data_IF_947998301395
#
_entry.id   IF_947998301395
#
_cell.length_a   1.000
_cell.length_b   1.000
_cell.length_c   1.000
_cell.angle_alpha   90.00
_cell.angle_beta   90.00
_cell.angle_gamma   90.00
#
_symmetry.space_group_name_H-M   'P 1'
#
loop_
_entity.id
_entity.type
_entity.pdbx_description
1 polymer ?
#
# COMPACT_ATOMS: atom_id res chain seq x y z
N UNK A 1 20.30 -19.52 -5.11
CA UNK A 1 20.59 -19.07 -6.50
C UNK A 1 21.45 -18.09 -6.29
N UNK A 2 22.55 -18.01 -6.98
CA UNK A 2 23.74 -16.81 -7.09
C UNK A 2 22.99 -15.71 -8.13
N UNK A 3 22.20 -15.00 -7.84
CA UNK A 3 21.69 -13.74 -8.97
C UNK A 3 22.92 -12.73 -8.83
N UNK A 4 23.54 -12.77 -10.07
CA UNK A 4 24.41 -11.82 -10.51
C UNK A 4 24.20 -10.22 -10.29
N UNK A 5 23.12 -9.77 -10.58
CA UNK A 5 22.32 -8.61 -10.11
C UNK A 5 20.53 -8.71 -9.48
N UNK A 6 20.70 -8.02 -8.91
CA UNK A 6 19.22 -7.93 -8.23
C UNK A 6 18.10 -8.32 -8.48
N UNK A 7 17.34 -8.73 -8.58
CA UNK A 7 16.08 -8.85 -9.25
C UNK A 7 15.06 -7.71 -8.99
N UNK A 8 14.71 -6.95 -10.16
CA UNK A 8 13.76 -5.81 -9.91
C UNK A 8 12.80 -6.02 -9.71
N UNK A 9 11.92 -5.26 -8.73
CA UNK A 9 10.76 -5.56 -7.99
C UNK A 9 10.03 -4.76 -8.95
N UNK A 10 8.08 -5.29 -8.98
CA UNK A 10 7.23 -3.71 -9.17
C UNK A 10 6.35 -3.83 -8.34
N UNK A 11 6.38 -2.62 -7.54
CA UNK A 11 6.15 -2.00 -6.24
C UNK A 11 4.72 -2.01 -6.48
N UNK A 12 3.98 -2.53 -6.58
CA UNK A 12 2.34 -2.63 -6.89
C UNK A 12 1.34 -1.67 -5.96
N UNK A 13 1.79 -0.93 -5.02
CA UNK A 13 1.39 0.07 -4.26
C UNK A 13 2.44 -0.06 -3.46
N UNK A 14 2.54 2.09 -3.28
CA UNK A 14 3.49 3.03 -2.28
C UNK A 14 2.61 4.12 -2.52
N UNK A 15 3.42 5.16 -1.46
CA UNK A 15 3.07 6.50 -1.40
C UNK A 15 4.25 7.65 -2.22
N UNK A 16 4.31 8.66 -1.78
CA UNK A 16 5.46 9.35 -2.39
C UNK A 16 6.22 9.79 -1.28
N UNK A 17 7.74 10.68 -1.47
CA UNK A 17 8.72 10.73 -0.53
C UNK A 17 8.26 12.47 -0.01
N UNK A 18 8.76 12.45 1.07
CA UNK A 18 8.87 14.02 1.63
C UNK A 18 9.48 15.04 0.66
N UNK A 19 9.10 16.09 0.29
CA UNK A 19 9.84 17.27 -0.51
C UNK A 19 10.52 18.42 0.33
N UNK A 20 11.37 18.06 1.45
CA UNK A 20 11.88 18.66 2.70
C UNK A 20 12.62 18.51 3.24
N UNK A 21 13.29 18.54 3.91
CA UNK A 21 14.08 18.16 5.30
C UNK A 21 13.49 17.96 6.59
N UNK A 22 14.01 17.22 7.39
CA UNK A 22 13.34 16.70 8.10
C UNK A 22 14.05 16.90 9.42
N UNK A 23 13.87 17.14 10.30
CA UNK A 23 14.60 17.30 11.46
C UNK A 23 14.10 15.72 12.56
N UNK A 24 14.98 15.64 13.27
CA UNK A 24 14.73 14.27 14.38
C UNK A 24 13.06 13.85 14.78
N UNK A 25 12.64 15.19 14.78
CA UNK A 25 11.26 14.53 15.78
C UNK A 25 9.99 14.20 14.25
N UNK A 26 10.32 15.29 13.05
CA UNK A 26 9.55 14.54 11.83
C UNK A 26 10.09 13.51 10.75
N UNK A 27 11.60 13.07 11.21
CA UNK A 27 12.12 11.52 10.92
C UNK A 27 11.19 10.68 11.52
N UNK A 28 11.19 10.78 12.80
CA UNK A 28 10.69 9.52 13.89
C UNK A 28 9.16 9.46 13.65
N UNK A 29 8.59 10.69 13.12
CA UNK A 29 6.80 10.28 13.32
C UNK A 29 6.41 9.73 12.01
N UNK A 30 7.42 9.88 10.96
CA UNK A 30 7.25 9.13 9.55
C UNK A 30 8.15 7.99 10.01
N UNK A 31 8.85 7.39 10.95
CA UNK A 31 9.25 6.28 10.96
C UNK A 31 8.06 4.85 10.96
N UNK A 32 7.20 5.14 11.17
CA UNK A 32 6.68 4.25 11.80
C UNK A 32 4.76 4.53 11.62
N UNK A 33 3.94 3.46 11.87
CA UNK A 33 3.01 3.91 11.70
C UNK A 33 2.26 4.55 12.96
N UNK A 34 2.80 4.02 14.34
CA UNK A 34 2.80 4.57 15.65
C UNK A 34 2.99 6.35 15.81
N UNK A 35 2.36 7.04 16.11
CA UNK A 35 2.47 8.44 16.33
C UNK A 35 3.70 8.87 16.75
N UNK A 36 3.67 10.40 17.29
CA UNK A 36 4.72 10.55 17.55
C UNK A 36 5.30 9.84 19.26
N UNK A 37 6.94 10.12 19.81
CA UNK A 37 7.37 9.25 20.46
C UNK A 37 6.75 9.80 21.90
N UNK A 38 6.29 8.93 22.10
CA UNK A 38 4.80 9.08 23.58
C UNK A 38 6.37 9.00 24.98
N UNK A 39 5.79 9.58 25.85
CA UNK A 39 7.05 9.57 27.56
C UNK A 39 7.16 7.82 27.17
N UNK A 40 6.37 6.75 27.31
CA UNK A 40 6.45 5.73 27.46
C UNK A 40 7.72 5.04 26.13
N UNK A 41 7.40 5.43 24.87
CA UNK A 41 7.82 4.58 23.77
C UNK A 41 9.44 4.92 23.72
N UNK A 42 10.09 6.03 24.20
CA UNK A 42 11.42 6.17 23.85
C UNK A 42 11.51 6.86 22.51
N UNK A 43 12.40 6.62 21.76
CA UNK A 43 12.74 6.62 20.80
C UNK A 43 12.53 6.02 19.26
N UNK A 44 11.69 6.44 18.18
CA UNK A 44 11.03 5.04 17.34
C UNK A 44 12.45 5.04 16.63
N UNK A 45 13.79 5.45 16.79
CA UNK A 45 15.00 4.20 16.34
C UNK A 45 15.19 2.96 17.07
N UNK A 46 14.06 2.64 18.59
CA UNK A 46 14.75 1.80 19.07
C UNK A 46 13.10 0.53 18.52
N UNK A 47 12.81 0.50 17.78
CA UNK A 47 11.76 -0.06 17.15
C UNK A 47 12.27 -0.96 15.96
N UNK A 48 12.12 -1.89 14.91
CA UNK A 48 12.47 -2.76 14.52
C UNK A 48 12.72 -1.92 13.17
N UNK A 49 12.00 -1.43 12.59
CA UNK A 49 12.21 -0.74 11.27
C UNK A 49 13.02 0.65 11.59
N UNK A 50 13.67 1.14 12.92
CA UNK A 50 14.41 2.06 13.36
C UNK A 50 15.89 1.47 13.43
N UNK A 51 16.04 0.22 14.50
CA UNK A 51 17.11 -0.48 14.08
C UNK A 51 17.49 -1.13 12.70
N UNK A 52 16.45 -1.08 11.35
CA UNK A 52 17.26 -1.39 9.83
C UNK A 52 17.34 -0.60 9.49
N UNK A 53 16.88 1.18 9.47
CA UNK A 53 17.41 2.27 8.85
C UNK A 53 18.76 2.39 9.31
N UNK A 54 18.88 2.20 10.38
CA UNK A 54 20.56 2.63 11.00
C UNK A 54 21.69 1.16 10.42
N UNK A 55 21.04 0.25 10.48
CA UNK A 55 21.98 -1.26 9.52
C UNK A 55 21.85 -1.31 8.07
N UNK A 56 21.30 -1.09 7.60
CA UNK A 56 20.64 -1.32 5.67
C UNK A 56 20.91 0.01 5.34
N UNK A 57 20.03 0.97 5.61
CA UNK A 57 20.22 2.33 4.75
C UNK A 57 21.48 3.44 5.10
N UNK A 58 22.10 3.34 6.44
CA UNK A 58 23.12 4.18 6.62
C UNK A 58 24.18 3.76 5.77
N UNK A 59 24.74 2.79 4.83
CA UNK A 59 25.54 2.61 4.12
C UNK A 59 25.41 3.01 2.21
N UNK A 60 23.96 3.36 2.30
CA UNK A 60 23.50 3.70 1.08
C UNK A 60 23.70 5.37 1.59
N UNK A 61 24.46 6.08 2.44
CA UNK A 61 24.52 7.20 3.04
C UNK A 61 25.84 7.66 2.89
N UNK A 62 26.86 6.67 2.81
CA UNK A 62 28.07 6.68 2.89
C UNK A 62 28.56 6.38 4.45
N UNK A 63 27.48 5.84 5.05
CA UNK A 63 27.93 5.94 6.95
C UNK A 63 28.23 4.13 7.18
N UNK A 64 29.13 3.81 8.24
CA UNK A 64 29.37 2.65 8.54
C UNK A 64 27.93 1.94 8.89
N UNK A 65 27.21 0.59 8.90
CA UNK A 65 26.18 -0.11 9.45
C UNK A 65 26.20 0.01 11.18
N UNK A 66 24.90 0.25 11.58
CA UNK A 66 24.16 0.39 12.77
C UNK A 66 25.26 1.89 13.45
N UNK A 67 25.63 2.82 12.44
CA UNK A 67 26.17 4.06 13.57
C UNK A 67 24.69 4.70 14.07
N UNK A 68 25.13 5.46 15.28
CA UNK A 68 24.23 5.81 16.06
C UNK A 68 23.14 6.85 14.86
N UNK A 69 22.13 7.09 15.80
CA UNK A 69 20.28 7.80 15.08
C UNK A 69 20.96 9.40 14.30
N UNK A 70 21.86 9.72 15.98
CA UNK A 70 22.27 11.13 15.42
C UNK A 70 22.87 11.36 14.81
N UNK A 71 23.69 10.39 14.32
CA UNK A 71 25.44 11.08 12.96
C UNK A 71 24.05 10.63 11.96
N UNK A 72 23.29 9.47 11.93
CA UNK A 72 22.35 9.10 10.39
C UNK A 72 21.93 10.14 10.58
N UNK A 73 21.16 10.99 11.21
CA UNK A 73 19.86 12.01 10.53
C UNK A 73 21.24 13.23 10.45
N UNK A 74 21.90 13.50 11.17
CA UNK A 74 23.39 14.41 10.77
C UNK A 74 23.68 14.55 9.01
N UNK A 75 24.21 13.41 8.76
CA UNK A 75 24.40 12.95 7.50
C UNK A 75 23.03 12.77 6.11
N UNK A 76 22.06 12.85 6.96
CA UNK A 76 20.90 13.02 6.06
C UNK A 76 20.55 14.30 5.68
N UNK A 77 20.64 15.28 7.09
CA UNK A 77 20.44 16.75 6.64
C UNK A 77 21.78 17.33 5.72
N UNK A 78 22.67 16.98 5.75
CA UNK A 78 23.89 17.15 5.33
C UNK A 78 23.75 16.94 3.52
N UNK A 79 23.17 16.05 3.04
CA UNK A 79 22.83 15.47 1.76
C UNK A 79 21.65 16.37 1.21
N UNK A 80 20.82 16.55 2.29
CA UNK A 80 19.51 17.10 1.85
C UNK A 80 18.29 16.13 1.37
N UNK A 81 16.98 16.41 1.51
CA UNK A 81 15.93 15.37 0.72
C UNK A 81 16.07 14.82 -0.63
N UNK A 82 16.38 15.69 -1.42
CA UNK A 82 16.39 15.81 -3.10
C UNK A 82 17.59 14.36 -3.18
N UNK A 83 18.93 14.80 -2.97
CA UNK A 83 19.54 13.47 -3.06
C UNK A 83 19.12 12.37 -1.90
N UNK A 84 19.13 12.36 -1.02
CA UNK A 84 18.84 11.52 -0.08
C UNK A 84 17.49 10.41 -0.78
N UNK A 85 16.43 11.27 -1.11
CA UNK A 85 15.23 10.48 -2.03
C UNK A 85 16.26 9.69 -3.24
N UNK A 86 17.00 10.68 -4.34
CA UNK A 86 17.39 9.86 -5.22
C UNK A 86 18.54 8.60 -4.80
N UNK A 87 19.14 8.56 -4.15
CA UNK A 87 20.06 7.08 -3.70
C UNK A 87 19.00 6.29 -3.19
N UNK A 88 18.42 6.52 -2.62
CA UNK A 88 17.19 4.90 -1.70
C UNK A 88 16.52 4.80 -2.74
N UNK A 89 15.59 5.60 -3.51
CA UNK A 89 15.36 4.90 -4.89
C UNK A 89 15.86 4.00 -5.95
N UNK A 90 17.23 4.88 -6.06
CA UNK A 90 18.00 4.40 -7.15
C UNK A 90 18.47 3.44 -6.24
N UNK A 91 18.84 2.86 -5.26
CA UNK A 91 18.69 1.38 -4.38
C UNK A 91 17.92 0.90 -4.60
N UNK A 92 16.90 0.81 -4.37
CA UNK A 92 15.74 0.07 -4.31
C UNK A 92 15.70 -0.95 -5.39
N UNK A 93 15.88 -0.54 -7.12
CA UNK A 93 15.97 -1.36 -8.13
C UNK A 93 14.39 -1.90 -8.63
N UNK A 94 13.92 -0.81 -8.89
CA UNK A 94 12.32 -1.27 -9.27
C UNK A 94 11.98 -0.82 -10.46
N UNK A 95 10.97 -1.83 -11.22
CA UNK A 95 10.57 -2.26 -12.27
C UNK A 95 9.64 -1.34 -12.87
N UNK A 96 8.74 -0.98 -11.84
CA UNK A 96 7.67 -0.10 -11.88
C UNK A 96 7.00 0.13 -10.49
N UNK A 97 6.02 1.17 -10.24
CA UNK A 97 5.66 1.81 -9.64
C UNK A 97 3.70 1.96 -9.55
N UNK A 98 3.03 1.60 -8.64
CA UNK A 98 1.64 2.05 -8.60
C UNK A 98 1.52 3.04 -7.00
N UNK A 99 1.15 4.02 -7.20
CA UNK A 99 1.31 5.40 -6.56
C UNK A 99 -0.08 5.79 -6.07
N UNK A 100 -0.54 5.73 -5.18
CA UNK A 100 -1.98 6.07 -4.30
C UNK A 100 -1.58 7.81 -4.24
N UNK A 101 -1.99 8.33 -4.84
CA UNK A 101 -1.58 9.83 -4.56
C UNK A 101 -2.90 10.77 -3.64
N UNK A 102 -3.97 9.46 -3.19
CA UNK A 102 -5.02 10.21 -2.59
C UNK A 102 -4.71 10.17 -0.83
N UNK A 103 -3.50 10.02 -0.41
CA UNK A 103 -2.95 10.68 0.61
C UNK A 103 -1.87 11.43 1.05
N UNK A 104 -2.22 12.73 1.16
CA UNK A 104 -1.37 13.55 1.14
C UNK A 104 -1.27 14.61 1.97
N UNK A 105 -0.86 14.44 3.46
CA UNK A 105 -0.77 14.71 4.77
C UNK A 105 0.46 15.85 4.68
N UNK A 106 1.40 15.74 3.72
CA UNK A 106 2.63 16.05 3.73
C UNK A 106 2.56 16.70 2.35
N UNK A 107 3.55 17.56 1.63
CA UNK A 107 4.11 17.63 -0.14
C UNK A 107 5.12 16.67 -0.02
N UNK A 108 4.10 15.57 -0.88
CA UNK A 108 4.63 14.30 -1.43
C UNK A 108 5.50 14.25 -2.80
N UNK A 109 6.39 13.81 -3.35
CA UNK A 109 6.43 13.17 -4.51
C UNK A 109 5.54 13.52 -5.28
N UNK A 110 4.97 13.77 -6.71
CA UNK A 110 4.24 13.07 -7.66
C UNK A 110 4.25 11.95 -7.93
N UNK A 111 4.00 10.79 -8.80
CA UNK A 111 4.44 9.09 -9.18
C UNK A 111 5.33 9.67 -10.58
N UNK A 112 5.66 10.88 -10.92
CA UNK A 112 6.51 11.37 -12.41
C UNK A 112 7.61 11.38 -11.37
N UNK A 113 8.17 12.03 -10.34
CA UNK A 113 9.18 12.68 -9.47
C UNK A 113 9.64 11.34 -8.77
N UNK A 114 8.63 10.29 -8.01
CA UNK A 114 8.91 9.37 -7.71
C UNK A 114 9.72 8.14 -8.94
N UNK A 115 9.03 8.20 -9.99
CA UNK A 115 9.42 7.42 -11.09
C UNK A 115 11.09 7.67 -11.57
N UNK A 116 10.84 9.01 -11.37
CA UNK A 116 12.28 9.51 -12.02
C UNK A 116 13.50 9.23 -11.35
N UNK A 117 12.99 9.52 -9.93
CA UNK A 117 13.84 9.19 -8.77
C UNK A 117 14.24 7.37 -8.56
N UNK A 118 13.65 6.70 -8.96
CA UNK A 118 13.40 5.38 -9.15
C UNK A 118 14.27 5.03 -10.64
N UNK A 119 14.32 5.96 -11.20
CA UNK A 119 14.44 4.85 -12.67
C UNK A 119 13.51 4.27 -13.60
N UNK A 120 12.51 4.00 -13.12
CA UNK A 120 11.59 3.22 -13.59
C UNK A 120 10.13 3.98 -13.33
N UNK A 121 9.38 3.53 -14.09
CA UNK A 121 7.59 3.85 -14.64
C UNK A 121 6.84 3.70 -13.22
N UNK A 122 6.15 5.21 -13.07
CA UNK A 122 5.52 5.31 -12.12
C UNK A 122 4.26 5.23 -12.83
N UNK A 123 3.06 4.83 -12.28
CA UNK A 123 1.60 4.70 -12.58
C UNK A 123 0.45 5.37 -11.40
N UNK A 124 -0.49 6.13 -11.74
CA UNK A 124 -1.03 6.65 -10.76
C UNK A 124 -2.18 5.22 -10.23
N UNK A 125 -2.60 5.40 -9.30
CA UNK A 125 -4.20 5.06 -8.32
C UNK A 125 -4.69 5.66 -7.34
N UNK A 126 -6.22 5.86 -8.49
CA UNK A 126 -6.93 6.61 -7.67
C UNK A 126 -7.80 6.38 -6.22
N UNK A 127 -7.66 7.21 -5.22
CA UNK A 127 -8.65 6.56 -3.83
C UNK A 127 -9.93 7.23 -4.02
N UNK A 128 -10.38 5.84 -3.88
CA UNK A 128 -11.88 6.28 -4.04
C UNK A 128 -12.61 7.33 -2.90
N UNK A 129 -12.12 6.85 -1.47
CA UNK A 129 -12.91 7.99 -0.52
C UNK A 129 -12.45 9.33 -0.92
N UNK A 130 -11.39 9.88 -0.96
CA UNK A 130 -10.47 11.33 -1.52
C UNK A 130 -11.54 11.74 -2.78
N UNK A 131 -12.09 11.13 -3.66
CA UNK A 131 -13.37 11.27 -4.86
C UNK A 131 -14.18 11.60 -4.40
N UNK A 132 -15.06 10.74 -3.49
CA UNK A 132 -16.23 10.63 -2.20
C UNK A 132 -16.45 11.43 -1.80
N UNK A 133 -15.29 12.50 -1.21
CA UNK A 133 -15.52 13.30 -0.15
C UNK A 133 -15.26 14.42 -1.04
N UNK A 134 -14.57 14.93 -1.96
CA UNK A 134 -14.39 15.81 -3.18
C UNK A 134 -16.12 16.07 -3.72
N UNK A 135 -16.41 14.52 -4.37
CA UNK A 135 -18.16 15.01 -4.81
C UNK A 135 -19.22 15.34 -3.50
N UNK A 136 -18.40 14.96 -2.22
CA UNK A 136 -19.81 14.74 -1.07
C UNK A 136 -19.49 16.69 -0.59
N UNK A 137 -18.18 17.41 -0.43
CA UNK A 137 -18.53 18.53 -0.50
C UNK A 137 -18.97 20.04 -1.96
N UNK A 138 -19.26 19.21 -2.94
CA UNK A 138 -19.57 20.26 -3.57
C UNK A 138 -21.10 19.81 -4.20
N UNK A 139 -21.98 18.71 -3.81
CA UNK A 139 -23.26 18.25 -4.34
C UNK A 139 -24.28 18.13 -3.38
N UNK A 140 -25.21 17.73 -3.23
CA UNK A 140 -26.63 17.57 -2.69
C UNK A 140 -26.49 15.77 -2.56
N UNK A 141 -27.07 15.39 -1.31
CA UNK A 141 -27.04 13.73 -1.27
C UNK A 141 -27.76 13.40 -2.47
N UNK A 142 -29.29 13.45 -2.82
CA UNK A 142 -29.39 13.31 -4.04
C UNK A 142 -28.38 12.73 -5.79
N UNK A 143 -27.73 13.97 -5.47
CA UNK A 143 -26.57 14.15 -6.42
C UNK A 143 -25.10 13.60 -5.89
N UNK A 144 -24.72 13.02 -4.91
CA UNK A 144 -23.97 12.16 -4.61
C UNK A 144 -23.22 10.79 -5.58
N UNK A 145 -24.30 10.33 -6.00
CA UNK A 145 -24.14 8.79 -6.48
C UNK A 145 -23.97 9.37 -8.15
N UNK A 146 -24.59 10.26 -8.53
CA UNK A 146 -24.25 10.94 -10.45
C UNK A 146 -22.65 11.37 -9.96
N UNK A 147 -22.36 12.30 -9.18
CA UNK A 147 -21.36 13.44 -9.19
C UNK A 147 -20.08 11.97 -8.75
N UNK A 148 -20.31 10.88 -7.81
CA UNK A 148 -19.29 10.03 -8.35
C UNK A 148 -18.96 9.23 -9.08
N UNK A 149 -20.50 8.84 -9.63
CA UNK A 149 -19.88 7.86 -11.00
C UNK A 149 -19.21 8.93 -11.97
N UNK A 150 -19.94 10.41 -12.18
CA UNK A 150 -18.88 10.65 -13.47
C UNK A 150 -17.50 11.55 -13.21
N UNK A 151 -17.15 11.62 -11.75
CA UNK A 151 -16.09 11.88 -11.50
C UNK A 151 -14.75 10.53 -11.66
N UNK A 152 -14.92 9.57 -11.43
CA UNK A 152 -14.91 8.10 -11.51
C UNK A 152 -14.00 7.63 -12.82
N UNK A 153 -15.09 7.89 -13.38
CA UNK A 153 -15.29 8.28 -14.94
C UNK A 153 -14.15 9.26 -15.92
N UNK A 154 -14.27 10.07 -15.13
CA UNK A 154 -12.92 11.25 -15.89
C UNK A 154 -11.91 10.75 -15.25
N UNK A 155 -11.64 10.20 -13.93
CA UNK A 155 -10.16 10.13 -13.63
C UNK A 155 -10.04 8.54 -14.35
N UNK A 156 -10.40 7.46 -14.70
CA UNK A 156 -10.23 6.59 -14.87
C UNK A 156 -9.13 6.07 -16.06
N UNK A 157 -9.26 7.09 -16.89
CA UNK A 157 -8.15 7.43 -18.29
C UNK A 157 -6.73 7.09 -17.57
N UNK A 158 -6.64 8.32 -16.65
CA UNK A 158 -5.34 8.77 -15.28
C UNK A 158 -5.06 7.71 -14.69
N UNK A 159 -5.28 6.59 -14.82
CA UNK A 159 -5.14 5.89 -12.86
C UNK A 159 -4.92 3.73 -13.67
N UNK A 160 -4.06 3.26 -13.34
CA UNK A 160 -4.03 1.76 -13.29
C UNK A 160 -5.06 0.87 -12.78
N UNK A 161 -5.43 1.77 -11.47
CA UNK A 161 -6.44 0.97 -10.22
C UNK A 161 -7.14 1.78 -9.73
N UNK A 162 -7.71 1.19 -8.38
CA UNK A 162 -8.68 1.79 -7.33
C UNK A 162 -7.88 1.41 -6.17
N UNK A 163 -7.86 2.31 -5.12
CA UNK A 163 -7.62 1.77 -3.39
C UNK A 163 -9.25 2.36 -2.66
N UNK A 164 -9.54 1.83 -1.94
CA UNK A 164 -10.40 1.26 -1.12
C UNK A 164 -9.87 1.48 0.20
N UNK A 165 -10.08 2.78 1.04
CA UNK A 165 -9.81 2.55 2.44
C UNK A 165 -10.32 2.51 3.40
N UNK A 166 -11.28 1.51 3.35
CA UNK A 166 -12.98 1.32 4.06
C UNK A 166 -12.11 0.92 4.89
N UNK A 167 -11.05 0.18 5.64
CA UNK A 167 -10.34 -0.56 6.68
C UNK A 167 -10.38 0.95 7.67
N UNK A 168 -9.61 1.56 7.24
CA UNK A 168 -9.22 3.13 8.04
C UNK A 168 -10.61 3.82 8.60
N UNK A 169 -11.96 3.28 7.78
CA UNK A 169 -13.12 4.14 7.72
C UNK A 169 -14.16 3.39 8.67
N UNK A 170 -15.01 2.72 7.98
CA UNK A 170 -16.54 1.60 8.49
C UNK A 170 -15.96 0.38 8.78
N UNK A 171 -14.53 -0.18 8.57
CA UNK A 171 -14.37 -1.48 8.63
C UNK A 171 -14.80 -1.91 7.21
N UNK A 172 -14.39 -3.45 7.20
CA UNK A 172 -14.16 -3.99 5.80
C UNK A 172 -15.94 -5.25 5.63
N UNK A 173 -16.40 -4.68 6.63
CA UNK A 173 -17.89 -5.78 6.53
C UNK A 173 -18.65 -5.21 5.72
N UNK A 174 -18.22 -4.92 4.63
CA UNK A 174 -19.08 -4.00 3.15
C UNK A 174 -20.16 -5.28 2.91
N UNK A 175 -21.35 -4.90 2.44
CA UNK A 175 -22.39 -5.44 1.79
C UNK A 175 -22.13 -5.48 0.40
N UNK A 176 -22.26 -7.00 -0.11
CA UNK A 176 -22.65 -7.19 -1.57
C UNK A 176 -22.99 -7.14 -2.37
N UNK A 177 -24.13 -6.91 -1.94
CA UNK A 177 -24.72 -6.50 -3.33
C UNK A 177 -24.67 -5.09 -3.37
N UNK A 178 -24.59 -4.51 -5.07
CA UNK A 178 -24.83 -3.33 -5.32
C UNK A 178 -25.76 -2.33 -4.71
N UNK A 179 -25.83 -1.11 -4.13
CA UNK A 179 -26.52 -0.62 -3.20
C UNK A 179 -27.81 0.30 -4.34
N UNK A 180 -28.74 0.31 -3.45
CA UNK A 180 -29.56 1.11 -4.39
C UNK A 180 -30.01 2.42 -4.40
N UNK A 181 -30.20 3.07 -5.72
CA UNK A 181 -30.34 4.81 -5.58
C UNK A 181 -30.53 5.43 -3.97
N UNK A 182 -31.48 5.18 -3.72
CA UNK A 182 -32.31 5.65 -2.34
C UNK A 182 -31.36 5.16 -1.14
N UNK A 183 -30.75 4.15 -1.11
CA UNK A 183 -29.72 3.60 -0.14
C UNK A 183 -28.76 4.47 0.11
N UNK A 184 -28.35 4.79 -1.17
CA UNK A 184 -26.95 5.78 -1.25
C UNK A 184 -27.40 7.18 -0.97
N UNK A 185 -28.46 7.93 -1.31
CA UNK A 185 -28.58 8.89 -0.91
C UNK A 185 -28.86 9.05 0.28
N UNK A 186 -30.04 8.23 1.08
CA UNK A 186 -30.06 8.39 2.01
C UNK A 186 -29.09 8.22 3.14
N UNK A 187 -27.39 7.33 2.74
CA UNK A 187 -26.26 7.06 3.12
C UNK A 187 -25.63 8.91 3.44
N UNK A 188 -25.78 9.32 1.73
CA UNK A 188 -24.80 10.33 1.89
C UNK A 188 -25.34 11.53 2.35
N UNK A 189 -26.63 11.65 2.72
CA UNK A 189 -27.65 12.65 3.39
C UNK A 189 -27.22 12.62 5.22
N UNK A 190 -26.94 11.62 5.37
CA UNK A 190 -26.36 11.06 7.33
C UNK A 190 -25.11 11.39 6.72
N UNK A 191 -23.72 11.64 6.09
CA UNK A 191 -22.62 11.67 5.75
C UNK A 191 -22.21 13.25 5.78
N UNK A 192 -23.71 14.06 5.02
CA UNK A 192 -23.40 15.55 5.04
C UNK A 192 -23.92 16.46 6.14
N UNK A 193 -24.99 15.27 7.14
CA UNK A 193 -25.43 16.30 8.35
C UNK A 193 -23.99 15.94 9.64
N UNK A 194 -23.40 14.25 8.70
CA UNK A 194 -22.26 14.44 9.96
C UNK A 194 -21.24 15.33 10.17
N UNK A 195 -19.62 14.63 10.06
CA UNK A 195 -18.59 14.94 9.61
C UNK A 195 -17.60 15.08 8.22
N UNK A 196 -18.93 14.57 7.44
CA UNK A 196 -18.57 14.60 6.08
C UNK A 196 -17.30 13.63 5.34
N UNK A 197 -16.56 12.83 6.74
CA UNK A 197 -15.93 11.62 6.42
C UNK A 197 -16.93 10.49 6.02
N UNK A 198 -16.21 9.87 4.87
CA UNK A 198 -17.13 8.33 4.35
C UNK A 198 -16.54 7.48 5.20
N UNK A 199 -17.32 6.88 5.94
CA UNK A 199 -17.05 5.62 6.39
C UNK A 199 -18.48 5.00 6.85
N UNK A 200 -19.82 5.30 5.75
CA UNK A 200 -20.99 4.37 6.06
C UNK A 200 -20.49 2.90 5.01
N UNK A 201 -21.16 1.90 5.13
CA UNK A 201 -20.59 0.59 4.55
C UNK A 201 -21.77 0.83 3.11
N UNK A 202 -22.39 1.66 3.16
CA UNK A 202 -23.49 1.33 2.23
C UNK A 202 -22.85 2.39 0.86
N UNK A 203 -22.03 3.46 1.55
CA UNK A 203 -21.35 4.34 0.32
C UNK A 203 -19.50 3.68 0.17
N UNK A 204 -19.04 3.51 1.11
CA UNK A 204 -18.11 2.53 0.72
C UNK A 204 -18.13 1.48 -0.62
N UNK A 205 -19.19 0.36 -0.51
CA UNK A 205 -19.76 -0.47 -1.30
C UNK A 205 -20.13 0.07 -2.43
N UNK A 206 -21.03 1.16 -2.77
CA UNK A 206 -20.96 2.01 -3.52
C UNK A 206 -20.22 2.31 -4.14
N UNK A 207 -19.12 3.03 -3.80
CA UNK A 207 -17.56 3.38 -4.60
C UNK A 207 -16.74 2.19 -5.25
N UNK A 208 -16.98 0.98 -4.22
CA UNK A 208 -16.05 -0.15 -5.21
C UNK A 208 -16.62 -0.74 -6.42
N UNK A 209 -18.18 -0.88 -6.16
CA UNK A 209 -19.19 -1.45 -7.00
C UNK A 209 -19.17 -0.45 -8.90
N UNK A 210 -18.87 0.97 -8.53
CA UNK A 210 -18.88 2.05 -9.23
C UNK A 210 -17.06 1.94 -9.63
N UNK A 211 -16.28 1.23 -8.81
CA UNK A 211 -14.52 1.49 -9.47
C UNK A 211 -14.14 0.50 -10.56
N UNK A 212 -15.36 -0.99 -9.69
CA UNK A 212 -15.76 -2.30 -10.39
C UNK A 212 -16.00 -2.46 -11.80
N UNK A 213 -17.31 -1.72 -12.21
CA UNK A 213 -17.39 -1.01 -13.88
C UNK A 213 -16.24 -0.36 -14.60
N UNK A 214 -15.51 0.25 -13.86
CA UNK A 214 -14.39 0.36 -15.11
C UNK A 214 -12.95 -0.39 -15.32
N UNK A 215 -13.58 -1.54 -14.84
CA UNK A 215 -12.84 -2.76 -15.31
C UNK A 215 -11.35 -2.51 -14.95
N UNK A 216 -10.88 -1.38 -13.75
CA UNK A 216 -9.61 -1.51 -13.63
C UNK A 216 -10.08 -2.32 -12.05
N UNK A 217 -8.49 -2.73 -11.66
CA UNK A 217 -8.18 -3.33 -10.35
C UNK A 217 -8.43 -2.43 -9.19
N UNK A 218 -9.04 -3.16 -8.34
CA UNK A 218 -9.49 -2.32 -6.78
C UNK A 218 -8.96 -3.10 -5.93
N UNK A 219 -7.72 -2.00 -5.25
CA UNK A 219 -6.95 -2.69 -3.70
C UNK A 219 -7.83 -2.19 -2.54
N UNK A 220 -7.65 -3.06 -1.45
CA UNK A 220 -8.46 -2.65 -0.13
C UNK A 220 -6.62 -2.75 0.63
N UNK A 221 -6.91 -1.80 1.90
CA UNK A 221 -6.00 -1.58 2.66
C UNK A 221 -6.79 -2.95 3.68
N UNK A 222 -5.65 -3.61 4.12
CA UNK A 222 -6.56 -4.65 5.20
C UNK A 222 -5.40 -5.17 6.44
N UNK A 223 -5.45 -4.80 7.30
CA UNK A 223 -4.64 -5.23 8.45
C UNK A 223 -4.00 -4.56 9.02
N UNK A 224 -2.67 -4.28 9.21
CA UNK A 224 -1.95 -3.16 9.64
C UNK A 224 -1.62 -1.61 9.49
N UNK A 225 -2.39 -0.57 9.99
CA UNK A 225 -1.92 1.04 10.20
C UNK A 225 -2.17 1.65 11.55
N UNK A 226 -2.39 2.72 11.45
CA UNK A 226 -1.83 4.10 12.36
C UNK A 226 -3.10 3.33 13.64
N UNK A 227 -3.44 4.81 14.68
CA UNK A 227 -3.88 4.41 15.38
C UNK A 227 -5.60 4.95 15.53
N UNK A 228 -5.64 5.60 14.01
CA UNK A 228 -6.92 6.06 13.56
C UNK A 228 -7.92 4.63 12.93
N UNK A 229 -7.20 3.17 12.93
CA UNK A 229 -7.49 2.32 12.55
C UNK A 229 -8.59 1.75 13.63
N UNK A 230 -9.09 0.82 13.11
CA UNK A 230 -9.40 -0.62 14.24
C UNK A 230 -9.33 -1.51 13.42
N UNK A 231 -8.07 -1.84 13.55
CA UNK A 231 -7.73 -3.17 13.29
C UNK A 231 -8.61 -4.50 13.48
N UNK A 232 -9.54 -4.94 14.91
CA UNK A 232 -9.97 -6.07 14.33
C UNK A 232 -11.46 -5.91 13.31
N UNK A 233 -11.73 -4.47 12.72
CA UNK A 233 -12.28 -4.55 11.28
C UNK A 233 -11.47 -4.05 10.17
N UNK A 234 -10.46 -4.80 10.23
CA UNK A 234 -9.67 -4.28 9.04
C UNK A 234 -9.25 -6.41 8.61
N UNK A 235 -9.64 -6.88 9.33
CA UNK A 235 -9.71 -8.48 9.11
C UNK A 235 -10.23 -8.58 7.28
N UNK A 236 -9.31 -9.30 6.46
CA UNK A 236 -10.15 -9.16 5.15
C UNK A 236 -10.91 -9.84 4.96
N UNK A 237 -10.86 -11.31 5.85
CA UNK A 237 -12.92 -11.95 5.87
C UNK A 237 -13.86 -11.56 5.68
N UNK A 238 -13.89 -10.32 6.65
CA UNK A 238 -14.96 -9.55 6.34
C UNK A 238 -15.92 -9.03 5.32
N UNK A 239 -14.70 -9.17 4.08
CA UNK A 239 -14.91 -8.85 2.55
C UNK A 239 -15.35 -9.85 1.66
N UNK A 240 -15.38 -11.47 2.51
CA UNK A 240 -16.15 -12.45 1.87
C UNK A 240 -17.28 -12.12 1.14
N UNK A 241 -18.34 -11.71 1.51
CA UNK A 241 -19.26 -11.39 1.10
C UNK A 241 -19.51 -10.84 -0.49
N UNK A 242 -18.40 -9.80 -0.01
CA UNK A 242 -18.54 -8.56 -1.24
C UNK A 242 -17.52 -9.33 -2.43
N UNK A 243 -16.88 -10.19 -2.18
CA UNK A 243 -15.88 -10.82 -3.07
C UNK A 243 -16.42 -11.66 -3.84
N UNK A 244 -17.44 -12.32 -3.05
CA UNK A 244 -18.44 -13.24 -3.76
C UNK A 244 -19.11 -12.66 -4.91
N UNK A 245 -19.40 -11.44 -4.56
CA UNK A 245 -20.56 -10.52 -5.21
C UNK A 245 -20.22 -10.23 -6.61
N UNK A 246 -18.34 -9.81 -6.48
CA UNK A 246 -17.73 -9.43 -7.66
C UNK A 246 -16.74 -10.11 -8.38
N UNK A 247 -16.89 -12.03 -7.77
CA UNK A 247 -16.42 -12.48 -8.60
C UNK A 247 -16.99 -12.70 -10.00
N UNK A 248 -18.03 -12.60 -10.37
CA UNK A 248 -18.74 -12.48 -11.50
C UNK A 248 -18.05 -11.77 -12.95
N UNK A 249 -17.84 -10.25 -12.10
CA UNK A 249 -17.10 -9.20 -12.85
C UNK A 249 -15.76 -9.48 -13.58
N UNK A 250 -14.72 -10.37 -12.63
CA UNK A 250 -13.52 -10.76 -13.11
C UNK A 250 -12.33 -10.09 -13.19
N UNK A 251 -12.69 -8.54 -12.30
CA UNK A 251 -11.53 -7.67 -11.90
C UNK A 251 -10.64 -8.53 -11.07
N UNK A 252 -9.62 -7.56 -11.21
CA UNK A 252 -8.71 -8.27 -10.20
C UNK A 252 -8.78 -7.33 -8.77
N UNK A 253 -8.77 -7.79 -7.74
CA UNK A 253 -9.01 -7.39 -5.92
C UNK A 253 -7.62 -7.98 -5.59
N UNK A 254 -7.07 -6.62 -5.09
CA UNK A 254 -5.89 -6.97 -4.06
C UNK A 254 -6.05 -6.81 -2.75
N UNK A 255 -5.57 -7.85 -1.89
CA UNK A 255 -5.69 -7.70 -0.13
C UNK A 255 -4.41 -6.62 0.24
N UNK A 256 -4.24 -5.36 0.57
CA UNK A 256 -3.08 -4.88 0.66
C UNK A 256 -2.37 -5.04 2.09
N UNK A 257 -1.14 -5.09 2.29
CA UNK A 257 -0.34 -5.44 3.42
C UNK A 257 -1.00 -6.42 4.83
N UNK A 258 -1.83 -6.65 4.77
CA UNK A 258 -3.11 -8.07 5.28
C UNK A 258 -2.46 -8.37 6.78
N UNK A 259 -1.18 -8.39 7.17
CA UNK A 259 -0.68 -8.49 8.60
C UNK A 259 -1.73 -8.11 9.91
N UNK A 260 -1.60 -8.08 10.84
CA UNK A 260 -1.63 -9.77 11.36
C UNK A 260 -2.53 -10.90 10.59
N UNK A 261 -3.29 -10.51 9.75
CA UNK A 261 -4.30 -11.47 8.85
C UNK A 261 -4.11 -11.80 7.45
N UNK A 262 -2.38 -12.02 7.35
CA UNK A 262 -2.03 -12.45 6.12
C UNK A 262 -2.19 -13.68 5.39
N UNK A 263 -2.49 -14.80 6.99
CA UNK A 263 -3.00 -16.33 6.64
C UNK A 263 -4.30 -16.52 5.73
N UNK A 264 -5.19 -14.84 6.34
CA UNK A 264 -6.63 -15.09 5.54
C UNK A 264 -6.80 -14.50 4.50
N UNK A 265 -5.75 -13.79 4.20
CA UNK A 265 -5.88 -13.08 3.15
C UNK A 265 -5.17 -14.24 2.13
N UNK A 266 -4.19 -15.11 2.35
CA UNK A 266 -3.53 -16.43 1.26
C UNK A 266 -4.51 -17.44 0.97
N UNK A 267 -5.60 -17.30 1.77
CA UNK A 267 -6.98 -18.76 1.71
C UNK A 267 -7.45 -17.96 0.74
N UNK A 268 -8.34 -16.44 0.79
CA UNK A 268 -9.14 -15.94 0.31
C UNK A 268 -8.81 -15.93 -1.38
N UNK A 269 -6.87 -15.52 -1.38
CA UNK A 269 -6.24 -15.50 -2.65
C UNK A 269 -6.41 -17.14 -3.40
N UNK A 270 -6.38 -17.97 -2.27
CA UNK A 270 -6.65 -19.41 -2.97
C UNK A 270 -8.19 -19.75 -3.40
N UNK A 271 -9.43 -18.84 -2.75
CA UNK A 271 -10.54 -19.65 -3.03
C UNK A 271 -11.27 -18.59 -4.06
N UNK A 272 -11.22 -17.30 -4.09
CA UNK A 272 -11.66 -16.53 -5.13
C UNK A 272 -10.18 -16.19 -6.43
N UNK A 273 -10.45 -16.72 -7.52
CA UNK A 273 -10.12 -16.47 -8.58
C UNK A 273 -9.18 -14.89 -9.14
N UNK A 274 -9.96 -14.03 -8.62
CA UNK A 274 -9.47 -12.27 -8.66
C UNK A 274 -9.02 -11.94 -7.84
N UNK A 275 -8.60 -12.55 -7.02
CA UNK A 275 -8.12 -11.87 -5.75
C UNK A 275 -6.38 -12.60 -5.30
N UNK A 276 -5.64 -11.14 -5.16
CA UNK A 276 -4.45 -11.11 -5.17
C UNK A 276 -4.18 -10.47 -3.79
N UNK A 277 -2.75 -11.06 -3.47
CA UNK A 277 -1.89 -10.58 -1.99
C UNK A 277 -0.97 -9.78 -2.03
N UNK A 278 -0.38 -8.95 -0.78
CA UNK A 278 0.92 -8.79 -0.47
C UNK A 278 1.16 -8.66 1.01
N UNK A 279 2.24 -8.44 1.58
CA UNK A 279 2.33 -7.83 2.55
C UNK A 279 3.54 -7.01 3.35
N UNK A 280 3.08 -5.70 1.88
CA UNK A 280 3.82 -4.68 2.14
C UNK A 280 3.63 -3.84 3.55
N UNK A 281 3.65 -2.86 3.48
CA UNK A 281 4.08 -1.86 5.35
C UNK A 281 4.07 -2.73 6.41
N UNK A 282 4.19 -3.93 6.29
CA UNK A 282 4.56 -5.06 7.37
C UNK A 282 6.00 -5.62 7.06
N UNK A 283 6.40 -5.50 5.43
CA UNK A 283 7.79 -5.99 4.91
C UNK A 283 8.88 -5.55 5.49
N UNK A 284 9.04 -3.87 5.93
CA UNK A 284 9.96 -3.29 6.04
C UNK A 284 9.72 -2.74 7.70
N UNK A 285 8.21 -2.66 8.31
CA UNK A 285 7.78 -2.49 9.38
C UNK A 285 8.56 -3.77 10.87
N UNK A 286 8.46 -4.97 10.59
CA UNK A 286 8.63 -5.79 10.84
C UNK A 286 10.39 -6.65 10.56
N UNK A 287 11.46 -5.75 9.87
CA UNK A 287 12.29 -5.40 10.06
C UNK A 287 13.14 -6.97 10.14
N UNK A 288 13.32 -7.76 9.94
CA UNK A 288 13.71 -9.06 9.27
C UNK A 288 13.11 -10.31 9.92
N UNK A 289 11.87 -10.26 10.45
CA UNK A 289 10.47 -11.14 10.36
C UNK A 289 9.87 -11.58 8.79
N UNK A 290 10.43 -10.68 7.62
CA UNK A 290 9.73 -10.57 6.14
C UNK A 290 9.27 -12.05 5.88
N UNK A 291 10.47 -12.79 5.90
CA UNK A 291 10.57 -14.06 5.50
C UNK A 291 9.66 -14.94 6.05
N UNK A 292 9.69 -15.10 7.38
CA UNK A 292 8.93 -15.86 8.24
C UNK A 292 6.87 -15.36 7.49
N UNK A 293 6.47 -13.97 7.57
CA UNK A 293 5.33 -13.35 6.95
C UNK A 293 5.24 -13.90 5.65
N UNK A 294 5.86 -13.49 4.99
CA UNK A 294 5.96 -14.50 3.81
C UNK A 294 5.41 -15.59 3.77
N UNK A 295 6.53 -16.69 4.70
CA UNK A 295 6.29 -17.85 4.32
C UNK A 295 5.11 -18.30 4.85
N UNK A 296 4.65 -17.30 6.03
CA UNK A 296 3.00 -17.80 6.41
C UNK A 296 2.13 -17.59 5.43
N UNK A 297 2.02 -16.60 4.99
CA UNK A 297 0.97 -15.68 3.26
C UNK A 297 0.61 -17.16 2.35
N UNK A 298 2.29 -17.73 1.67
CA UNK A 298 2.40 -18.53 0.76
C UNK A 298 2.08 -19.97 1.32
N UNK A 299 2.03 -20.58 2.58
CA UNK A 299 1.09 -22.10 3.11
C UNK A 299 -0.36 -22.09 2.50
N UNK A 300 -1.21 -21.34 1.68
CA UNK A 300 -2.22 -20.87 0.84
C UNK A 300 -2.39 -20.11 -0.63
N UNK A 301 -1.60 -18.90 -0.25
CA UNK A 301 -1.50 -18.15 -1.13
C UNK A 301 -0.82 -19.02 -2.41
N UNK A 302 -1.51 -18.63 -3.91
CA UNK A 302 -0.91 -19.15 -4.86
C UNK A 302 0.02 -18.33 -5.10
N UNK A 303 1.65 -18.57 -5.30
CA UNK A 303 2.66 -17.84 -5.46
C UNK A 303 2.69 -16.91 -7.01
N UNK A 304 1.24 -16.90 -7.93
CA UNK A 304 1.21 -16.42 -9.19
C UNK A 304 0.21 -15.08 -8.64
N UNK A 305 -0.36 -15.03 -7.40
CA UNK A 305 -1.65 -14.12 -6.76
C UNK A 305 -0.58 -13.15 -5.86
N UNK A 306 0.55 -13.55 -5.54
CA UNK A 306 1.01 -12.61 -4.38
C UNK A 306 2.29 -11.87 -5.30
N UNK A 307 1.82 -10.77 -4.43
CA UNK A 307 2.80 -9.39 -5.35
C UNK A 307 3.66 -8.48 -4.43
N UNK A 308 4.59 -8.22 -5.10
CA UNK A 308 5.06 -7.11 -3.94
C UNK A 308 4.79 -5.59 -3.61
N UNK A 309 4.53 -5.15 -2.56
CA UNK A 309 4.25 -3.78 -2.02
C UNK A 309 5.55 -3.38 -1.56
N UNK A 310 5.88 -2.00 -1.06
CA UNK A 310 6.38 -1.41 -0.19
C UNK A 310 5.81 -0.97 1.13
N UNK A 311 4.11 -0.74 -0.03
CA UNK A 311 3.60 0.83 1.07
C UNK A 311 4.46 1.76 1.45
N UNK A 312 5.71 2.21 1.63
CA UNK A 312 6.77 3.31 1.79
C UNK A 312 5.81 4.32 1.59
N UNK A 313 5.35 5.33 2.26
CA UNK A 313 4.78 6.33 2.84
C UNK A 313 6.62 7.36 3.29
N UNK A 314 6.18 8.48 2.42
CA UNK A 314 7.09 9.93 3.14
C UNK A 314 8.40 9.67 3.44
N UNK A 315 9.33 8.53 3.75
CA UNK A 315 10.70 8.48 3.79
C UNK A 315 11.11 7.49 2.97
N UNK A 316 12.20 7.90 1.85
CA UNK A 316 12.66 7.18 0.91
C UNK A 316 13.40 6.08 1.49
N UNK A 317 13.83 5.92 2.37
CA UNK A 317 14.59 4.74 3.32
C UNK A 317 13.38 3.41 3.27
N UNK A 318 12.06 3.78 3.70
CA UNK A 318 10.91 2.44 3.61
C UNK A 318 10.89 1.90 2.06
N UNK A 319 11.27 2.38 0.83
CA UNK A 319 11.25 1.87 -0.30
C UNK A 319 12.32 1.08 -0.52
N UNK A 320 13.72 1.48 0.08
CA UNK A 320 14.70 0.65 0.03
C UNK A 320 14.87 -0.19 0.68
N UNK A 321 14.12 -0.05 2.05
CA UNK A 321 13.67 -1.18 3.11
C UNK A 321 13.25 -2.37 2.21
N UNK A 322 11.61 -2.02 2.15
CA UNK A 322 11.13 -2.55 1.89
C UNK A 322 11.78 -4.00 0.64
N UNK A 323 12.54 -2.89 -0.46
CA UNK A 323 12.48 -3.68 -1.48
C UNK A 323 14.26 -4.80 -0.65
N UNK A 324 15.16 -4.26 -0.20
CA UNK A 324 16.02 -5.05 0.44
C UNK A 324 15.28 -6.06 0.81
N UNK A 325 14.57 -6.37 2.11
CA UNK A 325 14.07 -6.76 2.67
C UNK A 325 13.10 -8.01 2.20
N UNK A 326 12.57 -7.78 1.52
CA UNK A 326 11.41 -8.77 0.14
C UNK A 326 12.68 -9.87 -0.57
N UNK A 327 13.71 -9.32 -1.21
CA UNK A 327 14.15 -10.26 -1.76
C UNK A 327 15.03 -11.17 -1.08
N UNK A 328 15.85 -11.08 -0.19
CA UNK A 328 16.11 -11.78 1.02
C UNK A 328 15.31 -12.74 1.30
N UNK A 329 13.62 -12.12 1.63
CA UNK A 329 12.37 -13.11 2.15
C UNK A 329 12.21 -14.15 0.81
N UNK A 330 12.27 -13.36 -0.24
CA UNK A 330 11.44 -13.93 -1.30
C UNK A 330 12.27 -15.54 -1.73
N UNK A 331 13.30 -15.12 -1.60
CA UNK A 331 14.88 -15.84 -1.95
C UNK A 331 14.63 -17.18 -1.28
N UNK A 332 14.60 -16.83 0.22
CA UNK A 332 14.53 -17.73 1.36
C UNK A 332 13.58 -18.67 1.03
N UNK A 333 12.19 -18.14 0.75
CA UNK A 333 10.88 -18.65 0.77
C UNK A 333 10.95 -19.41 -0.47
N UNK A 334 11.61 -19.48 -1.92
CA UNK A 334 11.26 -19.78 -2.82
C UNK A 334 13.28 -21.22 -2.85
N UNK A 335 13.80 -21.19 -1.91
CA UNK A 335 14.67 -22.19 -1.95
C UNK A 335 14.02 -23.42 -1.39
N UNK A 336 14.62 -24.13 -2.86
CA UNK A 336 14.35 -25.67 -2.79
C UNK A 336 13.12 -25.83 -3.35
N UNK A 337 12.45 -24.92 -4.00
CA UNK A 337 10.98 -25.46 -4.76
C UNK A 337 11.43 -25.74 -6.15
N UNK A 338 10.27 -26.36 -7.08
CA UNK A 338 10.98 -26.53 -8.59
C UNK A 338 10.04 -25.36 -8.64
N UNK A 339 10.90 -24.66 -9.93
CA UNK A 339 10.95 -23.36 -10.94
C UNK A 339 10.76 -22.19 -10.10
N UNK A 340 11.77 -22.20 -9.18
CA UNK A 340 12.18 -20.95 -8.26
C UNK A 340 12.26 -19.72 -9.39
N UNK A 341 12.81 -20.01 -9.93
CA UNK A 341 13.73 -18.88 -10.69
C UNK A 341 12.39 -18.06 -11.72
N UNK A 342 11.13 -18.78 -12.52
CA UNK A 342 10.01 -18.95 -13.10
C UNK A 342 9.02 -18.05 -11.70
N UNK A 343 9.17 -18.43 -11.07
CA UNK A 343 7.93 -17.97 -9.49
C UNK A 343 8.43 -16.75 -9.12
N UNK A 344 10.01 -16.62 -8.83
CA UNK A 344 10.36 -15.71 -8.81
C UNK A 344 10.30 -14.35 -9.71
N UNK A 345 10.27 -14.37 -11.02
CA UNK A 345 9.90 -13.12 -11.88
C UNK A 345 8.90 -12.84 -11.94
N UNK A 346 7.81 -14.17 -11.68
CA UNK A 346 6.41 -14.09 -11.52
C UNK A 346 5.64 -13.09 -10.35
N UNK A 347 6.24 -13.27 -9.05
CA UNK A 347 5.90 -12.54 -8.10
C UNK A 347 7.00 -10.99 -7.75
N UNK A 348 7.77 -11.24 -8.30
CA UNK A 348 8.26 -10.15 -8.41
C UNK A 348 8.24 -8.69 -9.10
N UNK A 349 7.50 -8.92 -10.81
CA UNK A 349 7.15 -7.93 -11.57
C UNK A 349 6.41 -8.66 -12.63
N UNK A 350 6.09 -9.82 -13.11
CA UNK A 350 5.30 -10.33 -13.94
C UNK A 350 3.63 -10.56 -13.82
N UNK A 351 3.19 -11.07 -12.47
CA UNK A 351 2.19 -11.17 -11.66
C UNK A 351 1.10 -9.47 -11.54
N UNK A 352 2.26 -8.43 -11.13
CA UNK A 352 2.05 -6.68 -11.59
C UNK A 352 1.04 -6.47 -13.08
N UNK A 353 2.32 -6.95 -14.00
CA UNK A 353 1.93 -6.41 -15.54
C UNK A 353 1.04 -6.97 -15.53
N UNK A 354 0.35 -7.96 -15.32
CA UNK A 354 -0.82 -8.65 -15.87
C UNK A 354 -2.04 -8.00 -14.95
N UNK A 355 -1.95 -7.90 -14.01
CA UNK A 355 -2.82 -7.12 -13.23
C UNK A 355 -2.99 -5.54 -13.76
N UNK A 356 -2.12 -4.73 -13.65
CA UNK A 356 -2.17 -3.13 -14.05
C UNK A 356 -2.59 -2.86 -15.22
N UNK A 357 -1.43 -3.29 -16.11
CA UNK A 357 -0.89 -3.31 -17.38
C UNK A 357 -1.48 -4.44 -18.35
N UNK A 358 -2.73 -4.96 -18.43
CA UNK A 358 -3.16 -5.94 -19.75
C UNK A 358 -3.29 -5.30 -20.87
#
# INVERSE_FOLDING_TARGET
MRVTEPLALFDHHCHGVVRRDLDRAGFEALLTEGGAAGRWGGSRFDTRVGLAVRRWCAPVLDLPPDVPAGEYLARRAELGYAEVTRRFLGAAVLSGLCVDTGYEPEPLTSPAELGAAAGAPAYRIGRLETIAEGVLAGTSAAGFAAGVADRIAAVAPDVVGWKSIAAYRGGLALPGARPGAAEVTAAADRCLRGTGRIADPVLHAYLVWTAVDTGLPVQFHTGFGDADLDLARADPLLLTDLLRALAPAGVPVLLLHTYPYHRQAGYLALAYDPVFVDVGLAGHGAAGRTAEILAEVTELAPLTKLLYSSDAYALAEHHHLAALLYRDALAAVLDGLPDAERLAGLVADGTARRVYLP
#
